data_IF_219568941957
#
_entry.id   IF_219568941957
#
_cell.length_a   1.000
_cell.length_b   1.000
_cell.length_c   1.000
_cell.angle_alpha   90.00
_cell.angle_beta   90.00
_cell.angle_gamma   90.00
#
_symmetry.space_group_name_H-M   'P 1'
#
loop_
_entity.id
_entity.type
_entity.pdbx_description
1 polymer ?
#
# COMPACT_ATOMS: atom_id res chain seq x y z
N UNK A 1 -14.32 -15.16 33.14
CA UNK A 1 -15.48 -14.98 32.11
C UNK A 1 -15.49 -15.23 30.72
N UNK A 2 -16.22 -15.84 30.32
CA UNK A 2 -15.83 -16.37 28.99
C UNK A 2 -15.52 -15.48 27.78
N UNK A 3 -14.77 -15.72 26.83
CA UNK A 3 -14.15 -14.55 25.32
C UNK A 3 -15.41 -14.37 24.34
N UNK A 4 -15.72 -13.55 24.04
CA UNK A 4 -16.91 -13.29 22.72
C UNK A 4 -16.38 -14.02 22.21
N UNK A 5 -15.17 -14.52 21.17
CA UNK A 5 -15.26 -15.10 20.39
C UNK A 5 -13.93 -16.65 20.92
N UNK A 6 -14.12 -17.70 21.00
CA UNK A 6 -12.62 -18.77 20.74
C UNK A 6 -12.42 -19.39 19.15
N UNK A 7 -11.21 -19.24 18.58
CA UNK A 7 -11.36 -19.78 17.68
C UNK A 7 -10.25 -21.42 18.12
N UNK A 8 -11.06 -22.56 17.66
CA UNK A 8 -10.41 -23.58 18.36
C UNK A 8 -9.96 -24.04 17.23
N UNK A 9 -9.57 -25.41 17.76
CA UNK A 9 -8.45 -26.52 17.09
C UNK A 9 -7.93 -25.47 16.04
N UNK A 10 -6.65 -25.14 16.44
CA UNK A 10 -6.20 -24.19 15.87
C UNK A 10 -4.27 -24.55 15.82
N UNK A 11 -3.49 -24.20 14.49
CA UNK A 11 -1.98 -24.43 15.25
C UNK A 11 -1.34 -22.94 14.86
N UNK A 12 -0.14 -22.72 16.12
CA UNK A 12 0.82 -21.82 16.05
C UNK A 12 1.99 -22.55 16.09
N UNK A 13 2.75 -21.77 14.91
CA UNK A 13 4.21 -21.99 15.13
C UNK A 13 4.13 -23.48 14.88
N UNK A 14 3.25 -24.57 14.16
CA UNK A 14 2.77 -25.98 14.11
C UNK A 14 2.30 -26.64 15.86
N UNK A 15 2.12 -25.98 16.93
CA UNK A 15 1.44 -26.45 18.31
C UNK A 15 -0.11 -26.01 18.00
N UNK A 16 -0.72 -26.94 18.56
CA UNK A 16 -2.23 -27.13 18.76
C UNK A 16 -2.65 -26.22 19.99
N UNK A 17 -3.64 -25.20 19.68
CA UNK A 17 -3.74 -24.47 20.55
C UNK A 17 -4.99 -23.54 20.56
N UNK A 18 -5.78 -23.32 21.20
CA UNK A 18 -7.36 -22.37 20.68
C UNK A 18 -7.04 -20.93 21.34
N UNK A 19 -7.27 -19.74 20.69
CA UNK A 19 -7.30 -18.19 20.85
C UNK A 19 -8.59 -17.60 21.48
N UNK A 20 -8.93 -16.97 22.22
CA UNK A 20 -9.84 -16.58 23.04
C UNK A 20 -9.58 -14.92 22.14
N UNK A 21 -10.91 -14.53 22.24
CA UNK A 21 -10.65 -12.73 21.67
C UNK A 21 -11.89 -12.09 22.43
N UNK A 22 -11.72 -10.81 22.83
CA UNK A 22 -12.67 -9.95 23.30
C UNK A 22 -12.36 -8.80 22.79
N UNK A 23 -13.44 -8.07 22.60
CA UNK A 23 -13.85 -6.59 21.70
C UNK A 23 -13.03 -6.59 20.52
N UNK A 24 -12.70 -8.04 19.78
CA UNK A 24 -12.06 -7.62 18.35
C UNK A 24 -10.06 -7.98 18.77
N UNK A 25 -10.01 -8.08 19.97
CA UNK A 25 -8.56 -8.19 20.31
C UNK A 25 -7.93 -9.81 20.81
N UNK A 26 -7.06 -10.62 20.18
CA UNK A 26 -6.70 -11.37 20.66
C UNK A 26 -5.98 -11.14 22.56
N UNK A 27 -7.17 -11.98 23.37
CA UNK A 27 -6.67 -11.41 24.63
C UNK A 27 -6.04 -12.89 25.11
N UNK A 28 -6.36 -13.89 24.63
CA UNK A 28 -5.59 -15.39 25.54
C UNK A 28 -5.73 -16.25 24.38
N UNK A 29 -4.14 -16.83 24.37
CA UNK A 29 -3.71 -18.28 24.22
C UNK A 29 -3.70 -19.04 24.77
N UNK A 30 -4.17 -20.41 24.57
CA UNK A 30 -4.22 -21.99 25.55
C UNK A 30 -4.43 -22.69 24.79
N UNK A 31 -3.82 -23.82 25.42
CA UNK A 31 -4.03 -25.28 24.94
C UNK A 31 -5.25 -25.55 24.42
N UNK A 32 -5.74 -26.61 23.33
CA UNK A 32 -6.96 -27.03 23.10
C UNK A 32 -7.86 -27.21 24.05
N UNK A 33 -9.17 -26.52 24.20
CA UNK A 33 -10.28 -27.00 25.34
C UNK A 33 -10.60 -26.48 26.24
N UNK A 34 -9.41 -25.40 26.68
CA UNK A 34 -9.16 -24.55 27.70
C UNK A 34 -9.61 -23.13 28.05
N UNK A 35 -10.42 -22.96 26.83
CA UNK A 35 -11.21 -21.47 26.66
C UNK A 35 -12.35 -21.79 26.23
N UNK A 36 -13.13 -20.76 26.89
CA UNK A 36 -14.92 -20.94 27.26
C UNK A 36 -15.24 -19.87 26.56
N UNK A 37 -16.15 -19.11 25.12
CA UNK A 37 -16.67 -18.27 24.56
C UNK A 37 -17.68 -18.12 24.53
N UNK A 38 -18.23 -17.22 24.49
CA UNK A 38 -19.85 -17.16 23.80
C UNK A 38 -20.36 -17.32 22.20
N UNK A 39 -19.21 -17.28 21.48
CA UNK A 39 -18.95 -17.78 20.22
C UNK A 39 -17.82 -19.20 20.32
N UNK A 40 -17.71 -20.14 19.32
CA UNK A 40 -16.76 -20.61 19.27
C UNK A 40 -16.82 -21.42 17.73
N UNK A 41 -15.69 -20.99 16.98
CA UNK A 41 -15.16 -21.22 15.59
C UNK A 41 -14.03 -22.31 15.61
N UNK A 42 -14.74 -23.70 15.31
CA UNK A 42 -13.79 -24.98 14.98
C UNK A 42 -12.96 -24.25 13.42
N UNK A 43 -11.86 -24.61 13.76
CA UNK A 43 -10.58 -24.63 12.10
C UNK A 43 -9.98 -25.56 12.29
N UNK A 44 -10.69 -26.92 12.45
CA UNK A 44 -9.84 -27.95 11.89
C UNK A 44 -8.26 -28.33 12.02
N UNK A 45 -7.76 -27.85 12.53
CA UNK A 45 -6.18 -28.05 12.45
C UNK A 45 -5.33 -26.62 12.05
N UNK A 46 -6.27 -25.70 11.51
CA UNK A 46 -5.65 -24.87 10.48
C UNK A 46 -4.52 -23.85 11.44
N UNK A 47 -3.37 -23.59 10.47
CA UNK A 47 -2.73 -22.93 10.81
C UNK A 47 -2.42 -21.43 10.69
N UNK A 48 -2.46 -20.89 12.09
CA UNK A 48 -2.91 -19.07 12.29
C UNK A 48 -1.22 -18.46 11.91
N UNK A 49 -1.39 -17.36 11.16
CA UNK A 49 -0.35 -16.70 10.88
C UNK A 49 -0.91 -15.52 11.24
N UNK A 50 0.00 -14.64 11.57
CA UNK A 50 -0.07 -12.81 11.09
C UNK A 50 -0.61 -12.87 10.08
N UNK A 51 -1.29 -11.64 10.23
CA UNK A 51 -1.73 -10.72 8.84
C UNK A 51 -0.28 -10.11 7.55
N UNK A 52 -1.08 -10.68 6.79
CA UNK A 52 -0.12 -10.31 5.51
C UNK A 52 0.26 -8.82 5.38
N UNK A 53 1.48 -8.62 5.06
CA UNK A 53 2.20 -7.36 4.61
C UNK A 53 2.25 -7.57 3.41
N UNK A 54 1.71 -6.20 2.59
CA UNK A 54 2.26 -5.70 1.27
C UNK A 54 2.89 -4.47 1.25
N UNK A 55 4.17 -4.64 1.45
CA UNK A 55 5.30 -3.36 1.43
C UNK A 55 5.28 -2.38 0.37
N UNK A 56 4.79 -2.97 -1.28
CA UNK A 56 5.09 -2.57 -1.74
C UNK A 56 3.79 -2.58 -3.35
N UNK A 57 2.79 -1.28 -3.36
CA UNK A 57 1.84 -1.64 -4.58
C UNK A 57 1.09 -0.52 -5.00
N UNK A 58 0.69 -0.99 -6.38
CA UNK A 58 0.10 0.66 -6.36
C UNK A 58 -1.24 0.50 -6.21
N UNK A 59 -2.00 0.76 -5.64
CA UNK A 59 -3.61 0.87 -5.86
C UNK A 59 -4.31 2.30 -6.89
N UNK A 60 -3.63 2.81 -7.22
CA UNK A 60 -3.98 3.78 -8.43
C UNK A 60 -3.74 3.35 -9.80
N UNK A 61 -2.74 2.59 -9.96
CA UNK A 61 -2.53 2.14 -11.32
C UNK A 61 -3.04 1.05 -11.61
N UNK A 62 -3.99 -0.12 -10.44
CA UNK A 62 -4.34 -1.00 -10.74
C UNK A 62 -4.92 -1.19 -12.25
N UNK A 63 -5.07 -2.32 -13.07
CA UNK A 63 -5.57 -3.06 -14.15
C UNK A 63 -6.81 -3.89 -14.07
N UNK A 64 -6.98 -4.20 -12.36
CA UNK A 64 -7.86 -5.49 -11.70
C UNK A 64 -9.09 -5.20 -12.44
N UNK A 65 -9.53 -6.21 -13.28
CA UNK A 65 -10.95 -6.24 -13.64
C UNK A 65 -11.41 -5.40 -14.38
N UNK A 66 -10.16 -4.66 -15.16
CA UNK A 66 -10.38 -4.56 -16.74
C UNK A 66 -9.99 -5.25 -17.83
N UNK A 67 -10.43 -5.07 -19.13
CA UNK A 67 -10.10 -5.58 -20.15
C UNK A 67 -8.59 -6.19 -20.48
N UNK A 68 -8.75 -7.27 -20.63
CA UNK A 68 -7.26 -7.26 -20.58
C UNK A 68 -6.47 -7.11 -22.38
N UNK A 69 -5.24 -6.41 -21.93
CA UNK A 69 -4.31 -5.37 -23.02
C UNK A 69 -3.09 -5.82 -22.60
N UNK A 70 -2.53 -6.08 -24.05
CA UNK A 70 -1.23 -6.56 -24.12
C UNK A 70 0.07 -5.75 -23.56
N UNK A 71 0.66 -6.30 -23.14
CA UNK A 71 1.68 -5.33 -22.21
C UNK A 71 2.89 -5.16 -23.53
N UNK A 72 2.90 -4.10 -24.03
CA UNK A 72 4.18 -3.69 -24.77
C UNK A 72 5.55 -3.40 -24.49
N UNK A 73 6.49 -3.94 -23.92
CA UNK A 73 7.84 -3.68 -23.16
C UNK A 73 8.60 -2.92 -24.43
N UNK A 74 8.61 -1.81 -23.83
CA UNK A 74 10.03 -1.06 -23.64
C UNK A 74 10.87 -1.36 -22.99
N UNK A 75 11.85 -1.74 -23.43
CA UNK A 75 13.56 -2.26 -22.28
C UNK A 75 13.92 -1.44 -21.40
N UNK A 76 13.23 0.16 -21.48
CA UNK A 76 13.43 1.31 -20.05
C UNK A 76 12.46 1.29 -19.30
N UNK A 77 12.53 1.84 -17.94
CA UNK A 77 12.29 2.86 -17.50
C UNK A 77 11.55 3.41 -17.84
N UNK A 78 11.84 4.28 -18.26
CA UNK A 78 11.27 5.39 -19.22
C UNK A 78 10.09 4.92 -20.67
N UNK A 79 10.26 4.10 -20.81
CA UNK A 79 9.20 3.48 -21.98
C UNK A 79 8.67 3.08 -21.38
N UNK A 80 8.73 2.67 -19.92
CA UNK A 80 7.30 1.95 -19.20
C UNK A 80 6.19 2.83 -18.76
N UNK A 81 6.76 3.66 -17.88
CA UNK A 81 6.81 5.20 -17.65
C UNK A 81 5.47 5.73 -18.21
N UNK A 82 6.47 5.91 -19.90
CA UNK A 82 5.39 7.08 -21.27
C UNK A 82 4.48 5.91 -21.31
N UNK A 83 4.44 4.19 -21.50
CA UNK A 83 3.36 3.09 -21.73
C UNK A 83 2.61 3.74 -21.08
N UNK A 84 2.66 3.49 -19.84
CA UNK A 84 1.54 3.56 -18.55
C UNK A 84 1.35 4.74 -18.74
N UNK A 85 1.53 6.15 -18.09
CA UNK A 85 0.42 7.26 -18.98
C UNK A 85 -0.20 7.58 -20.02
N UNK A 86 0.56 6.85 -21.07
CA UNK A 86 -0.70 6.95 -22.31
C UNK A 86 -1.64 6.27 -22.13
N UNK A 87 -1.51 5.08 -21.64
CA UNK A 87 -2.53 4.01 -20.94
C UNK A 87 -3.65 4.29 -19.91
N UNK A 88 -2.92 5.07 -18.89
CA UNK A 88 -4.60 5.60 -17.76
C UNK A 88 -4.79 6.61 -18.25
N UNK A 89 -4.87 7.24 -19.55
CA UNK A 89 -5.88 8.37 -19.79
C UNK A 89 -6.80 7.44 -21.31
N UNK A 90 -6.39 6.45 -21.10
CA UNK A 90 -7.80 5.75 -21.79
C UNK A 90 -8.86 4.50 -20.86
N UNK A 91 -8.35 4.56 -19.58
CA UNK A 91 -9.15 3.88 -18.40
C UNK A 91 -10.41 5.11 -18.30
N UNK A 92 -11.41 4.24 -18.40
CA UNK A 92 -12.82 5.05 -18.20
C UNK A 92 -13.44 5.25 -16.94
N UNK A 93 -13.16 3.58 -15.96
CA UNK A 93 -13.49 3.44 -14.86
C UNK A 93 -12.51 4.25 -13.81
N UNK A 94 -13.47 5.07 -12.98
CA UNK A 94 -12.66 6.05 -11.77
C UNK A 94 -11.20 5.15 -11.29
N UNK A 95 -10.21 5.95 -10.77
CA UNK A 95 -9.15 5.37 -10.22
C UNK A 95 -9.63 4.82 -8.77
N UNK A 96 -10.33 5.74 -8.29
CA UNK A 96 -10.58 5.60 -6.49
C UNK A 96 -11.70 4.39 -6.45
N UNK A 97 -12.57 3.67 -7.96
CA UNK A 97 -13.28 2.61 -7.71
C UNK A 97 -11.95 1.63 -8.33
N UNK A 98 -11.32 1.36 -8.91
CA UNK A 98 -10.13 0.53 -9.38
C UNK A 98 -9.29 0.27 -8.00
N UNK A 99 -8.84 1.25 -7.10
CA UNK A 99 -8.00 1.07 -5.93
C UNK A 99 -9.22 0.03 -4.72
N UNK A 100 -10.11 0.24 -4.74
CA UNK A 100 -10.63 0.01 -3.62
C UNK A 100 -11.02 -1.46 -3.82
N UNK A 101 -11.29 -1.47 -5.52
CA UNK A 101 -11.79 -3.20 -5.93
C UNK A 101 -10.10 -4.17 -5.46
N UNK A 102 -9.15 -3.70 -5.94
CA UNK A 102 -7.42 -4.25 -5.37
C UNK A 102 -7.31 -4.05 -3.77
N UNK A 103 -8.00 -3.12 -2.99
CA UNK A 103 -8.19 -3.27 -1.27
C UNK A 103 -8.89 -4.06 -0.84
N UNK A 104 -9.65 -4.38 -1.37
CA UNK A 104 -10.62 -5.24 -0.97
C UNK A 104 -10.45 -6.45 -1.17
N UNK A 105 -9.73 -6.71 -2.41
CA UNK A 105 -9.14 -8.42 -3.01
C UNK A 105 -8.22 -8.70 -2.03
N UNK A 106 -7.03 -7.68 -1.69
CA UNK A 106 -5.86 -7.92 -1.28
C UNK A 106 -6.41 -8.39 0.76
N UNK A 107 -7.15 -7.51 1.35
CA UNK A 107 -7.83 -7.63 2.15
C UNK A 107 -8.41 -8.87 2.56
N UNK A 108 -8.87 -9.29 2.05
CA UNK A 108 -10.36 -11.02 1.36
C UNK A 108 -8.69 -12.14 0.83
N UNK A 109 -7.63 -11.88 1.01
CA UNK A 109 -6.22 -12.39 0.88
C UNK A 109 -5.85 -12.71 2.23
N UNK A 110 -6.11 -12.09 3.14
CA UNK A 110 -5.44 -12.22 4.32
C UNK A 110 -4.27 -10.75 4.61
N UNK A 111 -4.37 -10.12 3.94
CA UNK A 111 -3.52 -8.63 4.00
C UNK A 111 -4.08 -8.01 4.97
N UNK A 112 -3.27 -7.33 6.26
CA UNK A 112 -3.94 -6.43 6.82
C UNK A 112 -3.11 -5.11 6.59
N UNK A 113 -1.92 -5.17 6.08
CA UNK A 113 -1.56 -3.74 5.96
C UNK A 113 -0.41 -3.32 4.93
N UNK A 114 -0.87 -2.29 4.02
CA UNK A 114 -0.31 -2.16 2.89
C UNK A 114 0.00 -0.76 2.65
N UNK A 115 1.48 -0.80 2.15
CA UNK A 115 2.41 0.39 1.48
C UNK A 115 1.79 0.42 0.09
N UNK A 116 0.91 1.52 -0.51
CA UNK A 116 0.53 2.11 -1.61
C UNK A 116 1.77 3.22 -2.23
N UNK A 117 2.47 3.25 -3.13
CA UNK A 117 2.68 4.19 -4.15
C UNK A 117 1.72 4.56 -4.64
N UNK A 118 1.58 5.95 -4.75
CA UNK A 118 0.72 6.74 -5.46
C UNK A 118 1.76 8.12 -6.44
N UNK A 119 1.12 7.68 -7.73
CA UNK A 119 2.14 8.54 -8.52
C UNK A 119 1.71 10.84 -8.02
N UNK A 120 2.51 11.11 -8.49
CA UNK A 120 2.43 12.28 -7.87
C UNK A 120 2.56 13.54 -8.87
N UNK A 121 2.52 13.80 -10.19
CA UNK A 121 3.13 14.72 -11.23
C UNK A 121 2.11 15.40 -11.47
N UNK A 122 2.75 16.68 -12.38
CA UNK A 122 2.13 17.85 -13.27
C UNK A 122 0.92 17.23 -13.99
N UNK A 123 0.82 16.14 -13.88
CA UNK A 123 -0.17 15.37 -14.67
C UNK A 123 -1.44 15.41 -14.31
N UNK A 124 -1.04 14.40 -12.77
CA UNK A 124 -2.29 13.87 -11.98
C UNK A 124 -2.38 15.16 -11.17
N UNK A 125 -1.55 15.62 -10.71
CA UNK A 125 -1.14 16.54 -9.21
C UNK A 125 -1.61 15.60 -8.52
N UNK A 126 -2.53 16.00 -7.48
CA UNK A 126 -2.74 15.47 -5.71
C UNK A 126 -4.24 14.36 -5.79
N UNK A 127 -5.06 14.60 -7.09
CA UNK A 127 -5.81 13.90 -7.38
C UNK A 127 -5.66 12.42 -6.56
N UNK A 128 -5.10 11.62 -7.09
CA UNK A 128 -4.67 9.75 -6.70
C UNK A 128 -4.65 10.26 -5.48
N UNK A 129 -3.62 11.02 -4.74
CA UNK A 129 -3.11 11.13 -3.42
C UNK A 129 -4.79 11.32 -2.79
N UNK A 130 -5.68 11.77 -2.94
CA UNK A 130 -6.71 12.48 -2.35
C UNK A 130 -7.37 11.32 -2.14
N UNK A 131 -7.76 10.67 -3.55
CA UNK A 131 -9.03 9.01 -3.59
C UNK A 131 -7.75 8.36 -2.69
N UNK A 132 -6.73 8.18 -2.55
CA UNK A 132 -6.09 6.79 -1.66
C UNK A 132 -6.61 7.37 -0.05
N UNK A 133 -6.49 9.01 -0.19
CA UNK A 133 -6.38 8.98 1.32
C UNK A 133 -8.24 9.31 1.58
N UNK A 134 -8.77 8.98 0.98
CA UNK A 134 -10.22 8.75 1.40
C UNK A 134 -10.37 7.37 1.46
N UNK A 135 -10.02 6.66 0.98
CA UNK A 135 -9.84 4.92 0.70
C UNK A 135 -10.07 4.49 2.04
N UNK A 136 -8.49 4.87 2.52
CA UNK A 136 -7.59 4.89 4.26
C UNK A 136 -8.77 4.44 5.05
N UNK A 137 -9.11 6.06 5.24
CA UNK A 137 -10.12 6.29 6.05
C UNK A 137 -11.53 5.24 6.09
N UNK A 138 -12.10 5.02 4.85
CA UNK A 138 -13.03 3.84 4.57
C UNK A 138 -12.87 2.41 5.10
N UNK A 139 -11.46 2.48 4.66
CA UNK A 139 -11.68 0.64 5.03
C UNK A 139 -10.78 0.51 5.97
N UNK A 140 -10.40 1.81 6.72
CA UNK A 140 -9.38 1.85 7.98
C UNK A 140 -10.33 0.44 9.00
N UNK A 141 -11.35 -0.38 8.85
CA UNK A 141 -11.60 -1.46 10.00
C UNK A 141 -11.29 -2.30 9.16
N UNK A 142 -10.75 -2.51 7.85
CA UNK A 142 -10.11 -3.77 7.05
C UNK A 142 -8.84 -3.37 7.29
N UNK A 143 -8.09 -2.72 6.29
CA UNK A 143 -6.86 -2.66 6.43
C UNK A 143 -6.15 -1.41 6.96
N UNK A 144 -4.74 -1.48 6.94
CA UNK A 144 -3.75 -0.07 7.57
C UNK A 144 -3.44 -0.24 6.43
N UNK A 145 -3.40 1.17 5.62
CA UNK A 145 -2.63 1.94 4.35
C UNK A 145 -1.81 2.86 4.36
N UNK A 146 -0.65 2.91 4.23
CA UNK A 146 0.91 3.83 4.21
C UNK A 146 0.42 4.22 2.90
N UNK A 147 0.69 5.13 2.87
CA UNK A 147 0.76 6.27 1.52
C UNK A 147 2.21 6.86 0.80
N UNK A 148 2.46 6.64 0.13
CA UNK A 148 4.09 6.94 -0.93
C UNK A 148 3.61 7.79 -1.70
N UNK A 149 4.18 9.36 -1.63
CA UNK A 149 3.85 10.14 -2.51
C UNK A 149 5.04 10.15 -3.40
N UNK A 150 4.78 9.22 -4.12
CA UNK A 150 5.88 8.66 -5.29
C UNK A 150 5.91 9.90 -6.68
N UNK A 151 7.08 10.61 -6.74
CA UNK A 151 7.41 11.14 -8.01
C UNK A 151 8.02 10.73 -9.37
N UNK A 152 7.02 9.36 -10.12
CA UNK A 152 6.84 8.97 -11.19
C UNK A 152 7.58 9.44 -12.42
N UNK A 153 7.62 11.17 -12.80
CA UNK A 153 8.08 11.47 -13.30
C UNK A 153 9.91 12.69 -13.36
N UNK A 154 9.77 11.80 -12.26
CA UNK A 154 11.41 12.28 -11.91
C UNK A 154 11.07 13.66 -10.43
N UNK A 155 12.16 14.03 -9.69
CA UNK A 155 11.94 15.37 -8.98
C UNK A 155 12.44 16.89 -9.35
N UNK A 156 13.98 16.37 -10.16
CA UNK A 156 14.97 17.85 -10.59
C UNK A 156 13.87 17.64 -11.42
N UNK A 157 13.97 16.55 -12.84
CA UNK A 157 14.20 16.92 -14.26
C UNK A 157 12.74 17.50 -14.43
N UNK A 158 11.96 17.05 -13.65
CA UNK A 158 10.19 17.32 -14.11
C UNK A 158 9.96 18.72 -12.89
N UNK A 159 9.71 20.08 -13.77
CA UNK A 159 9.52 21.44 -13.38
C UNK A 159 8.28 21.44 -12.40
N UNK A 160 8.09 21.81 -10.82
CA UNK A 160 7.56 21.41 -10.26
C UNK A 160 7.14 20.46 -9.54
N UNK A 161 7.83 19.23 -9.95
CA UNK A 161 7.74 18.32 -8.99
C UNK A 161 7.52 18.32 -7.54
N UNK A 162 9.15 19.14 -7.30
CA UNK A 162 9.91 18.92 -5.83
C UNK A 162 8.04 19.83 -4.64
N UNK A 163 7.78 20.57 -5.13
CA UNK A 163 6.94 21.45 -4.63
C UNK A 163 5.40 20.39 -4.63
N UNK A 164 5.14 20.02 -5.66
CA UNK A 164 4.07 18.91 -5.74
C UNK A 164 4.23 18.18 -4.30
N UNK A 165 5.24 17.28 -4.36
CA UNK A 165 5.79 16.33 -3.44
C UNK A 165 5.36 16.58 -2.02
N UNK A 166 6.03 18.00 -1.64
CA UNK A 166 6.07 18.35 -0.43
C UNK A 166 4.51 19.01 -0.07
N UNK A 167 3.37 19.14 -1.13
CA UNK A 167 2.17 19.65 -0.82
C UNK A 167 1.27 18.12 -0.79
N UNK A 168 1.81 17.18 -1.11
CA UNK A 168 1.56 15.42 -1.09
C UNK A 168 1.87 14.98 0.36
N UNK A 169 2.86 15.36 0.70
CA UNK A 169 3.03 15.31 2.28
C UNK A 169 2.48 15.88 3.25
N UNK A 170 1.75 17.00 2.58
CA UNK A 170 0.66 18.17 3.59
C UNK A 170 -0.61 17.62 3.17
N UNK A 171 -0.69 17.15 2.06
CA UNK A 171 -2.17 16.55 1.89
C UNK A 171 -2.46 14.89 2.41
N UNK A 172 -1.37 14.49 3.48
CA UNK A 172 -1.68 13.46 4.27
C UNK A 172 -0.43 12.21 4.08
N UNK A 173 0.05 12.15 2.87
CA UNK A 173 1.48 11.08 2.71
C UNK A 173 1.87 10.90 3.50
N UNK A 174 2.24 9.50 3.88
CA UNK A 174 2.74 9.06 5.10
C UNK A 174 4.42 9.02 4.90
N UNK A 175 4.79 9.17 3.35
CA UNK A 175 5.99 8.90 3.39
C UNK A 175 6.83 9.40 1.77
N UNK A 176 7.85 10.18 1.92
CA UNK A 176 8.21 10.84 0.59
C UNK A 176 8.69 9.94 -0.07
N UNK A 177 8.24 9.75 -1.66
CA UNK A 177 9.05 8.51 -2.32
C UNK A 177 10.93 9.58 -3.21
N UNK A 178 10.80 8.87 -4.16
CA UNK A 178 11.82 9.39 -4.81
C UNK A 178 11.90 7.76 -5.92
N UNK A 179 12.63 8.24 -7.27
CA UNK A 179 13.03 7.38 -8.60
C UNK A 179 13.90 7.75 -9.08
N UNK A 180 15.18 6.53 -8.92
CA UNK A 180 16.10 6.57 -9.42
C UNK A 180 16.96 7.54 -10.26
N UNK A 181 17.54 8.67 -9.19
CA UNK A 181 18.54 9.72 -8.87
C UNK A 181 19.16 10.20 -10.04
N UNK A 182 19.80 8.62 -10.28
CA UNK A 182 20.64 8.35 -11.62
C UNK A 182 20.58 8.30 -13.02
N UNK A 183 19.04 7.88 -13.18
CA UNK A 183 18.79 7.43 -14.46
C UNK A 183 17.57 8.27 -15.06
N UNK A 184 17.02 8.33 -14.32
CA UNK A 184 15.51 9.48 -14.28
C UNK A 184 15.90 11.19 -14.21
N UNK A 185 16.25 11.23 -12.90
CA UNK A 185 16.92 12.98 -12.83
C UNK A 185 18.28 13.52 -13.45
N UNK A 186 19.13 12.08 -13.83
CA UNK A 186 20.47 12.29 -13.97
C UNK A 186 20.94 13.44 -12.89
N UNK A 187 20.43 13.65 -11.45
CA UNK A 187 21.26 14.58 -10.74
C UNK A 187 21.09 13.80 -8.82
N UNK A 188 21.72 12.88 -9.11
CA UNK A 188 21.82 12.06 -7.44
C UNK A 188 22.01 13.37 -6.35
N UNK A 189 22.51 14.37 -6.12
CA UNK A 189 22.49 14.86 -5.29
C UNK A 189 21.43 16.21 -5.19
N UNK A 190 20.62 16.79 -6.04
CA UNK A 190 19.86 17.13 -6.02
C UNK A 190 18.43 16.46 -5.70
N UNK A 191 18.46 15.06 -6.52
CA UNK A 191 17.07 14.47 -5.84
C UNK A 191 17.12 14.40 -4.55
N UNK A 192 18.31 13.64 -3.55
CA UNK A 192 17.88 13.50 -2.68
C UNK A 192 18.41 14.59 -1.81
N UNK A 193 18.57 15.56 -2.09
CA UNK A 193 18.74 17.05 -1.18
C UNK A 193 17.24 17.34 -1.40
N UNK A 194 16.33 17.57 -2.10
CA UNK A 194 14.78 17.95 -2.09
C UNK A 194 14.14 16.63 -1.18
N UNK A 195 14.53 15.41 -1.30
CA UNK A 195 13.55 14.30 -0.71
C UNK A 195 14.12 14.54 0.56
N UNK A 196 15.14 14.20 0.86
CA UNK A 196 15.52 14.29 2.42
C UNK A 196 15.35 15.69 2.78
N UNK A 197 15.06 16.63 2.63
CA UNK A 197 14.75 18.02 3.14
C UNK A 197 13.38 18.14 3.46
N UNK A 198 12.31 17.52 2.50
CA UNK A 198 11.30 17.45 2.63
C UNK A 198 11.05 16.35 3.63
N UNK A 199 11.72 15.35 3.73
CA UNK A 199 11.44 14.46 5.02
C UNK A 199 11.67 14.86 6.37
N UNK A 200 12.76 15.52 6.20
CA UNK A 200 13.61 16.16 7.96
C UNK A 200 12.72 17.28 8.27
N UNK A 201 11.94 18.05 7.09
CA UNK A 201 10.76 19.36 7.78
C UNK A 201 9.85 18.87 7.91
N UNK A 202 8.93 17.64 7.41
CA UNK A 202 7.98 17.21 7.83
C UNK A 202 8.14 15.92 8.93
N UNK A 203 9.19 15.71 9.18
CA UNK A 203 9.47 14.35 10.19
C UNK A 203 8.71 12.90 9.36
N UNK A 204 8.63 12.75 8.37
CA UNK A 204 8.15 11.36 7.45
C UNK A 204 9.42 10.62 7.28
N UNK A 205 9.27 9.13 6.50
CA UNK A 205 9.71 8.51 6.19
C UNK A 205 10.34 8.96 4.91
N UNK A 206 11.08 8.09 3.88
CA UNK A 206 11.69 8.21 3.01
C UNK A 206 11.19 6.37 2.14
N UNK A 207 11.08 6.44 0.76
CA UNK A 207 11.05 5.18 0.34
C UNK A 207 11.48 6.15 -1.07
N UNK A 208 12.85 5.01 -1.45
CA UNK A 208 13.26 5.27 -3.08
C UNK A 208 13.27 3.73 -3.64
N UNK A 209 12.83 4.45 -4.74
CA UNK A 209 13.16 2.96 -6.32
C UNK A 209 14.77 3.22 -6.23
N UNK A 210 15.36 2.27 -6.39
CA UNK A 210 16.98 2.46 -7.19
C UNK A 210 16.84 0.85 -8.15
N UNK A 211 17.05 1.43 -9.09
CA UNK A 211 17.12 0.43 -10.10
C UNK A 211 19.14 0.56 -10.89
N UNK A 212 19.44 -0.39 -10.58
CA UNK A 212 20.60 -0.43 -11.05
C UNK A 212 20.83 -0.79 -12.46
N UNK A 213 21.56 -0.07 -13.39
CA UNK A 213 21.95 -0.20 -14.59
C UNK A 213 22.51 -1.49 -15.22
#
# INVERSE_FOLDING_TARGET
MPHDLVLADIRIDGVPADIGIDGGRIARIAPPGMLQGSARLALDGALVLPGLVDGHIHLDKTYLALPWRAHRPDGSVAGRIAAEKAERRAIAEPMAMRARRLAEQVAARGTTALRSHVDVDSEVGLAGLEALVALRAELAHLLTIQIVAFPQSGVVSHKGAAALLEDAVRAGADVVGGLDPACIDEDIEGQLGIVFGIADRHGVPIDLHLHDP
#
